data_IF_458115826713
#
_entry.id   IF_458115826713
#
_cell.length_a   1.000
_cell.length_b   1.000
_cell.length_c   1.000
_cell.angle_alpha   90.00
_cell.angle_beta   90.00
_cell.angle_gamma   90.00
#
_symmetry.space_group_name_H-M   'P 1'
#
loop_
_entity.id
_entity.type
_entity.pdbx_description
1 polymer ?
#
# COMPACT_ATOMS: atom_id res chain seq x y z
N UNK A 1 22.56 -99.20 -9.53
CA UNK A 1 21.42 -99.98 -8.64
C UNK A 1 21.35 -98.94 -7.49
N UNK A 2 20.16 -97.91 -7.69
CA UNK A 2 20.21 -97.50 -6.31
C UNK A 2 19.49 -98.24 -5.31
N UNK A 3 19.88 -98.10 -4.26
CA UNK A 3 19.20 -99.19 -2.84
C UNK A 3 17.98 -98.71 -3.01
N UNK A 4 17.00 -99.60 -2.97
CA UNK A 4 15.57 -99.02 -2.14
C UNK A 4 15.62 -98.96 -1.07
N UNK A 5 15.02 -97.64 -0.77
CA UNK A 5 14.83 -97.51 0.64
C UNK A 5 13.83 -98.58 1.76
N UNK A 6 14.61 -99.01 2.78
CA UNK A 6 13.71 -100.57 3.67
C UNK A 6 12.24 -99.55 3.94
N UNK A 7 11.38 -100.47 4.19
CA UNK A 7 9.90 -99.66 4.85
C UNK A 7 10.11 -98.92 5.53
N UNK A 8 10.98 -99.21 6.64
CA UNK A 8 11.06 -98.23 8.11
C UNK A 8 11.22 -96.89 7.68
N UNK A 9 12.74 -96.75 6.51
CA UNK A 9 13.19 -95.48 6.03
C UNK A 9 11.72 -94.83 5.02
N UNK A 10 11.32 -95.41 4.23
CA UNK A 10 10.45 -94.57 4.13
C UNK A 10 9.08 -94.45 4.99
N UNK A 11 8.92 -94.82 5.93
CA UNK A 11 8.21 -94.96 7.50
C UNK A 11 8.09 -93.63 7.84
N UNK A 12 9.67 -93.43 8.34
CA UNK A 12 10.32 -92.32 8.94
C UNK A 12 10.26 -91.14 7.88
N UNK A 13 10.50 -90.83 6.90
CA UNK A 13 10.77 -89.50 5.98
C UNK A 13 9.17 -89.38 5.80
N UNK A 14 8.19 -90.33 5.66
CA UNK A 14 6.66 -89.96 5.82
C UNK A 14 6.49 -88.74 6.98
N UNK A 15 7.08 -89.45 8.13
CA UNK A 15 6.31 -88.77 9.57
C UNK A 15 7.38 -87.77 9.45
N UNK A 16 8.11 -87.48 9.04
CA UNK A 16 9.37 -86.50 9.03
C UNK A 16 8.66 -85.51 8.35
N UNK A 17 8.32 -85.70 6.97
CA UNK A 17 7.70 -84.39 5.87
C UNK A 17 6.37 -83.90 6.31
N UNK A 18 5.58 -85.11 7.40
CA UNK A 18 4.13 -85.01 7.68
C UNK A 18 4.42 -83.89 8.87
N UNK A 19 5.71 -83.85 9.88
CA UNK A 19 5.85 -82.98 10.54
C UNK A 19 5.96 -81.64 9.94
N UNK A 20 7.03 -81.64 9.35
CA UNK A 20 7.52 -80.26 8.41
C UNK A 20 6.36 -79.59 7.79
N UNK A 21 4.87 -80.16 7.61
CA UNK A 21 4.24 -79.90 6.38
C UNK A 21 3.26 -79.06 7.40
N UNK A 22 2.97 -79.77 9.14
CA UNK A 22 2.44 -79.04 9.70
C UNK A 22 3.09 -77.93 9.93
N UNK A 23 4.21 -77.75 10.33
CA UNK A 23 4.56 -76.83 10.74
C UNK A 23 4.60 -75.60 9.81
N UNK A 24 4.69 -75.94 8.12
CA UNK A 24 4.71 -74.75 7.51
C UNK A 24 3.58 -74.79 6.92
N UNK A 25 2.10 -75.30 7.74
CA UNK A 25 0.79 -74.73 8.00
C UNK A 25 0.63 -73.93 8.69
N UNK A 26 1.77 -74.22 9.40
CA UNK A 26 1.12 -72.84 10.99
C UNK A 26 1.79 -71.92 10.64
N UNK A 27 3.13 -72.18 10.19
CA UNK A 27 3.70 -70.31 9.79
C UNK A 27 2.94 -69.62 8.67
N UNK A 28 2.48 -70.42 7.63
CA UNK A 28 1.49 -69.89 6.67
C UNK A 28 0.58 -69.16 7.41
N UNK A 29 -0.45 -69.88 8.36
CA UNK A 29 -1.67 -69.21 8.99
C UNK A 29 -0.81 -67.88 9.60
N UNK A 30 -0.10 -67.89 10.30
CA UNK A 30 0.95 -67.14 11.05
C UNK A 30 1.20 -65.59 10.19
N UNK A 31 1.73 -65.89 8.96
CA UNK A 31 2.25 -64.86 8.24
C UNK A 31 0.70 -64.30 7.03
N UNK A 32 0.12 -65.57 7.13
CA UNK A 32 -1.74 -64.75 6.68
C UNK A 32 -2.07 -63.90 7.01
N UNK A 33 -2.55 -63.65 8.81
CA UNK A 33 -2.71 -62.70 10.12
C UNK A 33 -1.99 -61.47 9.77
N UNK A 34 -0.41 -62.21 9.51
CA UNK A 34 0.13 -60.36 9.76
C UNK A 34 0.35 -59.80 8.77
N UNK A 35 0.01 -60.49 6.86
CA UNK A 35 -0.32 -59.89 5.86
C UNK A 35 -1.75 -59.06 6.20
N UNK A 36 -3.03 -59.55 6.67
CA UNK A 36 -3.86 -58.88 6.87
C UNK A 36 -4.04 -57.60 7.59
N UNK A 37 -3.48 -57.99 8.78
CA UNK A 37 -3.09 -56.72 10.24
C UNK A 37 -2.01 -55.67 9.38
N UNK A 38 -1.22 -55.91 8.76
CA UNK A 38 -0.06 -55.46 8.05
C UNK A 38 -0.99 -54.42 6.57
N UNK A 39 -2.19 -54.99 5.86
CA UNK A 39 -2.73 -54.53 5.01
C UNK A 39 -3.62 -53.52 5.52
N UNK A 40 -4.05 -53.93 6.79
CA UNK A 40 -5.29 -52.94 7.23
C UNK A 40 -5.01 -51.85 8.22
N UNK A 41 -3.66 -51.81 8.36
CA UNK A 41 -2.89 -50.96 8.94
C UNK A 41 -2.21 -50.09 8.16
N UNK A 42 -2.23 -50.34 7.27
CA UNK A 42 -1.46 -49.48 5.53
C UNK A 42 -2.66 -48.56 5.17
N UNK A 43 -3.54 -49.12 5.30
CA UNK A 43 -4.95 -48.55 4.78
C UNK A 43 -5.27 -47.37 5.85
N UNK A 44 -5.18 -48.06 6.75
CA UNK A 44 -5.97 -47.08 7.79
C UNK A 44 -4.79 -45.43 8.18
N UNK A 45 -3.19 -46.03 8.27
CA UNK A 45 -2.41 -45.21 8.48
C UNK A 45 -2.49 -43.90 6.60
N UNK A 46 -2.87 -44.08 6.10
CA UNK A 46 -2.59 -43.72 4.41
C UNK A 46 -4.28 -42.60 4.99
N UNK A 47 -5.45 -43.13 5.13
CA UNK A 47 -6.45 -42.20 5.27
C UNK A 47 -6.02 -40.82 6.45
N UNK A 48 -5.32 -41.81 7.45
CA UNK A 48 -4.83 -40.60 8.08
C UNK A 48 -4.11 -39.92 7.56
N UNK A 49 -3.04 -40.10 7.14
CA UNK A 49 -2.21 -39.08 6.66
C UNK A 49 -3.18 -38.19 5.50
N UNK A 50 -3.86 -38.77 4.56
CA UNK A 50 -4.62 -37.69 4.16
C UNK A 50 -5.60 -36.71 4.53
N UNK A 51 -6.13 -37.32 5.84
CA UNK A 51 -7.44 -36.75 6.83
C UNK A 51 -6.06 -35.25 7.39
N UNK A 52 -4.96 -35.40 7.19
CA UNK A 52 -3.97 -34.81 8.87
C UNK A 52 -3.30 -33.92 7.56
N UNK A 53 -3.23 -34.48 5.80
CA UNK A 53 -2.40 -33.06 5.32
C UNK A 53 -3.43 -32.25 4.68
N UNK A 54 -4.58 -32.83 4.61
CA UNK A 54 -6.15 -31.40 4.43
C UNK A 54 -6.44 -30.32 5.50
N UNK A 55 -5.97 -31.43 6.97
CA UNK A 55 -6.09 -30.67 7.76
C UNK A 55 -4.99 -29.31 7.69
N UNK A 56 -3.81 -29.74 7.56
CA UNK A 56 -2.52 -29.00 7.43
C UNK A 56 -2.50 -28.07 6.19
N UNK A 57 -3.23 -28.21 5.48
CA UNK A 57 -3.30 -27.43 4.28
C UNK A 57 -4.43 -26.31 4.24
N UNK A 58 -5.82 -26.20 4.94
CA UNK A 58 -6.38 -25.84 5.41
C UNK A 58 -6.57 -25.09 6.18
N UNK A 59 -5.66 -25.18 7.78
CA UNK A 59 -5.51 -24.27 8.70
C UNK A 59 -4.22 -23.09 8.23
N UNK A 60 -3.44 -23.95 7.37
CA UNK A 60 -2.30 -22.85 6.97
C UNK A 60 -3.08 -21.71 6.22
N UNK A 61 -3.93 -22.07 5.21
CA UNK A 61 -4.99 -21.40 4.39
C UNK A 61 -5.74 -20.23 5.09
N UNK A 62 -6.25 -21.07 6.44
CA UNK A 62 -7.05 -19.92 7.06
C UNK A 62 -6.02 -18.81 8.18
N UNK A 63 -4.69 -19.49 8.54
CA UNK A 63 -4.01 -18.41 8.62
C UNK A 63 -3.52 -17.21 7.76
N UNK A 64 -2.97 -17.53 6.61
CA UNK A 64 -2.93 -16.80 5.67
C UNK A 64 -4.08 -15.95 5.38
N UNK A 65 -5.26 -15.88 5.35
CA UNK A 65 -6.42 -15.27 4.85
C UNK A 65 -6.64 -14.67 6.31
N UNK A 66 -6.51 -14.95 7.44
CA UNK A 66 -6.69 -13.74 8.90
C UNK A 66 -5.41 -13.26 8.88
N UNK A 67 -4.66 -13.25 8.42
CA UNK A 67 -3.30 -12.50 8.75
C UNK A 67 -3.60 -10.94 7.56
N UNK A 68 -3.65 -11.89 6.33
CA UNK A 68 -4.28 -11.10 5.37
C UNK A 68 -5.44 -9.88 5.46
N UNK A 69 -6.79 -10.05 6.10
CA UNK A 69 -7.64 -9.43 5.94
C UNK A 69 -7.05 -8.71 7.40
N UNK A 70 -6.79 -9.30 8.33
CA UNK A 70 -6.28 -8.18 9.62
C UNK A 70 -5.53 -6.84 8.87
N UNK A 71 -4.37 -7.19 7.83
CA UNK A 71 -3.44 -6.36 7.52
C UNK A 71 -4.28 -5.27 7.09
N UNK A 72 -3.88 -3.67 7.50
CA UNK A 72 -4.53 -2.32 7.17
C UNK A 72 -3.66 -2.07 6.06
N UNK A 73 -3.37 -2.60 4.86
CA UNK A 73 -2.57 -2.49 3.50
C UNK A 73 -3.40 -3.17 2.85
N UNK A 74 -3.87 -2.68 1.55
CA UNK A 74 -3.99 -3.20 0.51
C UNK A 74 -3.17 -4.38 -0.12
N UNK A 75 -3.17 -5.51 -0.37
CA UNK A 75 -2.58 -6.57 -0.74
C UNK A 75 -3.43 -7.67 -1.97
N UNK A 76 -2.65 -7.57 -2.83
CA UNK A 76 -3.32 -8.80 -3.91
C UNK A 76 -1.84 -9.51 -4.24
N UNK A 77 -2.74 -10.43 -5.10
CA UNK A 77 -1.63 -11.65 -5.27
C UNK A 77 -2.04 -11.84 -7.36
N UNK A 78 -1.37 -11.60 -8.15
CA UNK A 78 -1.41 -11.36 -9.56
C UNK A 78 -0.66 -12.48 -9.93
N UNK A 79 -1.12 -13.43 -11.15
CA UNK A 79 -0.24 -14.28 -12.09
C UNK A 79 0.70 -13.29 -12.63
N UNK A 80 1.59 -13.56 -13.02
CA UNK A 80 3.31 -12.73 -13.91
C UNK A 80 2.90 -12.90 -15.09
N UNK A 81 2.46 -13.98 -15.82
CA UNK A 81 2.09 -14.07 -17.16
C UNK A 81 1.06 -13.66 -17.89
N UNK A 82 -0.30 -13.08 -17.07
CA UNK A 82 -1.17 -12.32 -17.53
C UNK A 82 -2.07 -11.60 -16.78
N UNK A 83 -1.14 -11.49 -15.71
CA UNK A 83 -1.92 -10.55 -14.50
C UNK A 83 -2.93 -10.47 -14.18
N UNK A 84 -3.75 -11.23 -14.28
CA UNK A 84 -4.67 -11.78 -13.75
C UNK A 84 -5.08 -12.06 -11.77
N UNK A 85 -5.58 -11.44 -11.49
CA UNK A 85 -5.41 -11.47 -9.58
C UNK A 85 -6.21 -12.29 -9.31
N UNK A 86 -5.63 -13.38 -8.60
CA UNK A 86 -5.98 -14.75 -7.69
C UNK A 86 -6.31 -14.34 -6.36
N UNK A 87 -6.00 -13.29 -5.84
CA UNK A 87 -6.38 -13.06 -4.23
C UNK A 87 -6.06 -12.18 -3.99
N UNK A 88 -6.99 -11.30 -3.30
CA UNK A 88 -7.16 -9.73 -3.19
C UNK A 88 -7.81 -9.72 -1.47
N UNK A 89 -7.11 -8.56 -0.65
CA UNK A 89 -7.66 -8.80 0.71
C UNK A 89 -8.74 -7.50 0.26
N UNK A 90 -9.80 -7.32 1.44
CA UNK A 90 -10.77 -6.25 1.83
C UNK A 90 -10.17 -4.55 1.43
N UNK A 91 -9.11 -4.21 1.72
CA UNK A 91 -8.40 -3.16 1.60
C UNK A 91 -8.11 -2.66 0.46
N UNK A 92 -7.12 -4.05 -0.52
CA UNK A 92 -7.49 -3.96 -2.05
C UNK A 92 -8.94 -3.33 -2.88
N UNK A 93 -9.80 -4.07 -2.18
CA UNK A 93 -11.06 -3.72 -3.07
C UNK A 93 -11.31 -2.28 -2.84
N UNK A 94 -11.45 -1.97 -1.30
CA UNK A 94 -11.74 -1.09 -0.56
C UNK A 94 -10.96 0.92 -1.62
N UNK A 95 -9.41 -0.05 -1.68
CA UNK A 95 -8.64 1.54 -2.54
C UNK A 95 -9.08 1.55 -3.76
N UNK A 96 -9.26 0.20 -4.53
CA UNK A 96 -9.90 0.50 -5.93
C UNK A 96 -10.97 0.35 -6.28
N UNK A 97 -11.88 0.58 -5.29
CA UNK A 97 -13.26 1.12 -5.57
C UNK A 97 -14.25 -0.01 -6.66
N UNK A 98 -14.31 -1.29 -6.30
CA UNK A 98 -14.57 -2.62 -6.67
C UNK A 98 -15.11 -3.38 -5.91
N UNK A 99 -15.91 -4.03 -6.17
CA UNK A 99 -16.38 -5.19 -5.08
C UNK A 99 -14.94 -6.33 -5.08
N UNK A 100 -14.72 -6.94 -4.06
CA UNK A 100 -13.98 -7.94 -3.84
C UNK A 100 -14.23 -9.25 -5.05
N UNK A 101 -15.35 -9.64 -5.10
CA UNK A 101 -15.62 -10.37 -6.03
C UNK A 101 -15.56 -10.50 -7.61
N UNK A 102 -15.59 -9.00 -7.73
CA UNK A 102 -15.02 -8.40 -9.22
C UNK A 102 -13.78 -8.49 -9.72
N UNK A 103 -13.14 -7.76 -8.52
CA UNK A 103 -11.65 -7.83 -8.60
C UNK A 103 -10.79 -9.17 -8.48
N UNK A 104 -11.13 -9.92 -8.31
CA UNK A 104 -10.62 -11.49 -7.93
C UNK A 104 -10.88 -11.85 -9.52
N UNK A 105 -10.40 -12.29 -10.28
CA UNK A 105 -10.43 -12.70 -11.53
C UNK A 105 -10.07 -11.05 -12.70
N UNK A 106 -10.08 -9.97 -12.32
CA UNK A 106 -9.61 -9.01 -13.42
C UNK A 106 -8.55 -8.73 -13.44
N UNK A 107 -7.68 -8.36 -14.09
CA UNK A 107 -6.61 -7.85 -14.55
C UNK A 107 -5.67 -6.82 -14.52
N UNK A 108 -4.59 -7.23 -13.50
CA UNK A 108 -3.96 -5.88 -12.81
C UNK A 108 -3.60 -4.43 -13.81
N UNK A 109 -4.00 -4.86 -15.03
CA UNK A 109 -3.39 -3.86 -16.07
C UNK A 109 -4.68 -3.01 -15.88
N UNK A 110 -5.77 -3.11 -15.77
CA UNK A 110 -6.94 -2.18 -15.88
C UNK A 110 -7.04 -1.24 -14.98
N UNK A 111 -5.89 -1.17 -13.92
CA UNK A 111 -5.46 -0.04 -12.97
C UNK A 111 -4.43 0.43 -12.95
N UNK A 112 -3.32 0.35 -14.44
CA UNK A 112 -2.46 0.92 -14.73
C UNK A 112 -3.39 2.54 -15.25
N UNK A 113 -2.91 3.81 -14.88
CA UNK A 113 -3.28 4.99 -15.88
C UNK A 113 -2.83 5.07 -16.77
N UNK A 114 -1.33 4.96 -17.05
CA UNK A 114 -0.73 4.93 -18.33
C UNK A 114 -0.65 2.89 -18.39
N UNK A 115 -0.68 2.51 -19.86
CA UNK A 115 -0.40 1.59 -19.71
C UNK A 115 1.15 1.24 -19.94
N UNK A 116 2.07 2.12 -20.44
CA UNK A 116 3.35 2.20 -20.87
C UNK A 116 3.87 1.99 -19.32
N UNK A 117 3.35 2.02 -18.20
CA UNK A 117 3.88 1.61 -17.27
C UNK A 117 3.98 0.46 -16.28
N UNK A 118 2.92 -0.20 -17.07
CA UNK A 118 3.53 -2.09 -16.79
C UNK A 118 4.51 -2.61 -17.22
N UNK A 119 4.97 -2.40 -18.10
CA UNK A 119 6.46 -2.93 -19.06
C UNK A 119 7.63 -2.66 -17.65
N UNK A 120 7.63 -1.60 -17.50
CA UNK A 120 9.06 -1.11 -17.05
C UNK A 120 8.64 -1.45 -15.27
N UNK A 121 7.56 -1.46 -15.04
CA UNK A 121 7.29 -2.23 -13.70
C UNK A 121 7.72 -3.86 -13.79
N UNK A 122 7.24 -4.99 -14.79
CA UNK A 122 7.80 -6.01 -14.84
C UNK A 122 8.98 -5.88 -15.31
N UNK A 123 9.62 -4.85 -15.95
CA UNK A 123 11.49 -4.86 -16.50
C UNK A 123 12.38 -4.85 -15.11
N UNK A 124 11.55 -3.61 -14.09
CA UNK A 124 12.94 -3.90 -13.56
C UNK A 124 12.42 -4.80 -12.25
N UNK A 125 11.13 -5.41 -12.23
CA UNK A 125 11.12 -6.71 -11.57
C UNK A 125 12.06 -8.11 -12.02
N UNK A 126 11.80 -8.35 -13.23
CA UNK A 126 13.13 -8.81 -13.92
C UNK A 126 14.42 -9.21 -13.60
N UNK A 127 14.78 -7.83 -13.51
CA UNK A 127 15.83 -7.27 -13.07
C UNK A 127 16.13 -7.50 -12.12
N UNK A 128 15.53 -7.27 -11.03
CA UNK A 128 16.24 -7.06 -9.39
C UNK A 128 15.76 -8.29 -8.71
N UNK A 129 14.56 -9.01 -9.13
CA UNK A 129 13.83 -9.66 -8.62
C UNK A 129 12.44 -9.56 -7.50
N UNK A 130 12.86 -7.99 -7.32
CA UNK A 130 11.82 -7.76 -6.52
C UNK A 130 11.62 -6.11 -7.03
N UNK A 131 10.33 -5.96 -6.87
CA UNK A 131 10.16 -3.95 -6.64
C UNK A 131 9.91 -3.62 -5.55
N UNK A 132 10.37 -2.73 -5.02
CA UNK A 132 9.83 -1.72 -3.32
C UNK A 132 9.89 -0.19 -3.71
N UNK A 133 8.98 0.11 -3.63
CA UNK A 133 8.74 1.50 -3.12
C UNK A 133 8.75 2.36 -4.23
N UNK A 134 8.22 1.64 -5.66
CA UNK A 134 8.09 2.02 -7.12
C UNK A 134 6.65 2.71 -6.89
N UNK A 135 6.45 4.47 -7.09
CA UNK A 135 5.63 5.35 -7.51
C UNK A 135 5.46 5.28 -8.69
N UNK A 136 3.56 5.45 -9.01
CA UNK A 136 3.26 5.10 -9.93
C UNK A 136 1.60 5.92 -9.95
N UNK A 137 1.59 6.44 -10.84
CA UNK A 137 -0.19 6.90 -11.11
C UNK A 137 -0.92 5.42 -11.56
N UNK A 138 -2.20 5.16 -10.98
CA UNK A 138 -3.07 4.22 -11.11
C UNK A 138 -4.51 4.83 -11.17
N UNK A 139 -5.11 3.86 -11.61
CA UNK A 139 -6.89 4.51 -11.61
C UNK A 139 -7.45 3.71 -10.97
N UNK A 140 -8.63 3.67 -10.20
CA UNK A 140 -9.78 3.11 -9.48
C UNK A 140 -10.52 2.66 -11.10
N UNK A 141 -10.94 1.59 -10.90
CA UNK A 141 -12.36 0.90 -11.61
C UNK A 141 -13.20 2.08 -12.29
N UNK A 142 -13.54 3.22 -11.58
CA UNK A 142 -14.42 4.38 -12.06
C UNK A 142 -13.72 5.48 -12.54
N UNK A 143 -11.96 4.82 -12.95
CA UNK A 143 -11.23 5.77 -14.05
C UNK A 143 -10.63 6.94 -12.87
N UNK A 144 -10.60 7.24 -11.73
CA UNK A 144 -9.82 8.44 -10.89
C UNK A 144 -8.48 8.20 -10.98
N UNK A 145 -7.60 8.85 -10.93
CA UNK A 145 -6.61 9.09 -10.79
C UNK A 145 -6.06 8.58 -8.97
N UNK A 146 -5.35 8.34 -9.04
CA UNK A 146 -4.59 8.26 -7.82
C UNK A 146 -2.77 8.21 -7.58
N UNK A 147 -2.27 8.74 -6.97
CA UNK A 147 -0.37 8.09 -6.92
C UNK A 147 -0.89 6.78 -5.94
N UNK A 148 0.32 5.97 -6.31
CA UNK A 148 -0.10 4.66 -5.57
C UNK A 148 1.62 4.71 -5.54
N UNK A 149 1.95 3.87 -4.56
CA UNK A 149 3.58 3.48 -3.91
C UNK A 149 2.95 2.15 -3.86
N UNK A 150 3.91 0.92 -5.01
CA UNK A 150 3.77 -0.22 -4.67
C UNK A 150 5.58 -0.92 -4.61
N UNK A 151 4.93 -2.16 -3.87
CA UNK A 151 6.04 -3.21 -3.69
C UNK A 151 5.22 -4.50 -4.11
N UNK A 152 6.37 -4.89 -4.71
CA UNK A 152 5.82 -6.37 -5.34
C UNK A 152 7.35 -7.29 -5.29
N UNK A 153 6.59 -8.18 -5.11
CA UNK A 153 7.83 -9.49 -4.56
C UNK A 153 7.14 -11.11 -5.34
N UNK A 154 7.67 -11.21 -5.92
CA UNK A 154 7.24 -12.75 -6.90
C UNK A 154 7.12 -13.80 -5.95
N UNK A 155 6.29 -14.91 -5.77
CA UNK A 155 5.99 -15.87 -5.19
C UNK A 155 5.16 -16.94 -6.33
N UNK A 156 5.73 -18.06 -5.63
CA UNK A 156 4.74 -19.68 -6.11
C UNK A 156 3.47 -19.71 -5.38
N UNK A 157 2.60 -19.73 -5.98
CA UNK A 157 1.05 -19.38 -5.39
C UNK A 157 0.45 -20.47 -6.49
N UNK A 158 -0.61 -22.02 -5.26
CA UNK A 158 -0.48 -22.84 -6.09
C UNK A 158 0.51 -23.77 -7.29
N UNK A 159 1.52 -23.19 -7.30
CA UNK A 159 2.62 -24.54 -7.80
C UNK A 159 2.76 -23.06 -9.57
N UNK A 160 2.10 -21.89 -9.44
CA UNK A 160 2.38 -21.04 -10.41
C UNK A 160 3.18 -19.37 -10.11
N UNK A 161 3.29 -19.52 -11.43
CA UNK A 161 4.62 -17.78 -10.78
C UNK A 161 3.39 -17.37 -10.83
N UNK A 162 3.31 -16.14 -9.30
CA UNK A 162 2.83 -15.14 -9.23
C UNK A 162 4.06 -14.13 -8.54
N UNK A 163 2.93 -13.02 -8.32
CA UNK A 163 3.28 -11.92 -7.87
C UNK A 163 2.88 -11.21 -6.54
N UNK A 164 3.20 -11.23 -5.52
CA UNK A 164 2.59 -10.33 -4.42
C UNK A 164 2.85 -8.86 -4.44
N UNK A 165 1.62 -7.83 -4.62
CA UNK A 165 1.77 -6.49 -4.48
C UNK A 165 0.93 -6.12 -3.32
N UNK A 166 1.95 -5.27 -2.90
CA UNK A 166 1.23 -4.18 -2.13
C UNK A 166 1.27 -2.46 -2.45
N UNK A 167 0.16 -2.63 -2.14
CA UNK A 167 -0.62 -0.59 -2.85
C UNK A 167 -0.38 0.30 -1.23
N UNK A 168 0.13 1.62 -1.25
CA UNK A 168 -0.20 2.17 -0.70
C UNK A 168 -0.63 3.89 -1.73
N UNK A 169 -1.75 4.50 -1.08
CA UNK A 169 -2.47 5.39 -1.59
C UNK A 169 -1.33 6.59 -1.08
N UNK A 170 -0.51 7.41 -2.09
CA UNK A 170 0.29 8.92 -1.63
C UNK A 170 -0.51 9.78 -1.97
N UNK A 171 -1.88 10.02 -2.54
CA UNK A 171 -2.90 10.87 -2.90
C UNK A 171 -2.35 11.70 -1.56
N UNK A 172 -3.00 11.99 -0.74
CA UNK A 172 -3.04 12.78 0.73
C UNK A 172 -1.69 13.27 0.91
N UNK A 173 -0.59 12.48 0.86
CA UNK A 173 0.73 12.87 1.57
C UNK A 173 1.27 13.85 0.17
N UNK A 174 1.02 13.36 -1.02
CA UNK A 174 1.21 14.33 -2.53
C UNK A 174 0.44 15.17 -2.33
N UNK A 175 -0.78 15.59 -2.07
CA UNK A 175 -1.26 17.08 -1.98
C UNK A 175 -1.11 17.68 -0.75
N UNK A 176 -0.59 17.32 0.47
CA UNK A 176 0.09 17.61 1.13
C UNK A 176 1.08 18.32 0.98
N UNK A 177 1.97 17.53 0.52
CA UNK A 177 3.26 18.41 0.54
C UNK A 177 3.70 19.22 -1.12
N UNK A 178 2.69 19.15 -1.62
CA UNK A 178 2.16 20.46 -2.97
C UNK A 178 1.97 21.66 -1.99
N UNK A 179 0.70 21.69 -0.91
CA UNK A 179 0.30 22.48 -0.45
C UNK A 179 1.48 22.98 0.19
N UNK A 180 2.18 22.73 0.93
CA UNK A 180 3.60 22.86 1.84
C UNK A 180 4.58 23.86 0.98
N UNK A 181 4.82 23.14 -0.46
CA UNK A 181 5.36 23.88 -1.18
C UNK A 181 4.62 25.45 -1.85
N UNK A 182 3.34 25.31 -1.87
CA UNK A 182 3.10 26.74 -2.56
C UNK A 182 3.18 27.58 -0.98
N UNK A 183 2.95 27.28 -0.18
CA UNK A 183 3.20 28.07 1.30
C UNK A 183 4.45 28.26 1.21
N UNK A 184 5.40 27.73 1.21
CA UNK A 184 6.75 28.29 1.52
C UNK A 184 7.29 29.20 0.36
N UNK A 185 6.90 29.00 -1.24
CA UNK A 185 6.99 29.70 -2.53
C UNK A 185 6.72 31.35 -1.94
N UNK A 186 5.25 31.14 -1.85
CA UNK A 186 4.39 32.53 -1.07
C UNK A 186 5.07 33.44 0.23
N UNK A 187 5.49 32.97 1.12
CA UNK A 187 6.25 33.22 2.00
C UNK A 187 7.28 33.44 1.47
N UNK A 188 8.07 32.75 1.13
CA UNK A 188 9.77 33.35 0.06
C UNK A 188 9.64 34.37 -0.68
N UNK A 189 8.49 34.53 -1.50
CA UNK A 189 8.22 35.79 -2.22
C UNK A 189 7.97 37.21 -1.30
N UNK A 190 7.43 37.09 -0.21
CA UNK A 190 6.82 37.56 0.97
C UNK A 190 7.77 38.49 1.56
N UNK A 191 8.88 37.43 2.13
CA UNK A 191 10.04 37.61 3.33
C UNK A 191 11.20 38.21 1.65
N UNK A 192 11.13 37.94 0.21
CA UNK A 192 12.49 38.67 -0.51
C UNK A 192 11.25 40.19 -0.78
N UNK A 193 9.97 40.52 -1.29
CA UNK A 193 9.45 41.94 -1.01
C UNK A 193 9.91 42.56 0.07
N UNK A 194 9.55 42.46 1.46
CA UNK A 194 9.96 42.74 3.14
C UNK A 194 11.45 43.06 2.86
N UNK A 195 12.45 42.36 2.29
CA UNK A 195 14.04 42.42 2.64
C UNK A 195 14.15 43.80 1.61
N UNK A 196 13.76 43.46 -0.08
CA UNK A 196 13.91 44.90 -0.94
C UNK A 196 13.39 46.18 -0.67
N UNK A 197 11.78 46.30 0.18
CA UNK A 197 11.74 47.50 0.80
C UNK A 197 12.70 47.71 1.73
N UNK A 198 13.19 47.30 2.82
CA UNK A 198 13.63 47.29 4.08
C UNK A 198 15.52 47.73 3.46
N UNK A 199 16.21 47.40 1.85
CA UNK A 199 16.71 47.86 1.42
C UNK A 199 17.15 49.42 1.30
N UNK A 200 16.09 50.11 0.37
CA UNK A 200 15.98 51.12 -0.28
C UNK A 200 15.97 52.00 0.86
N UNK A 201 17.23 53.28 0.75
CA UNK A 201 17.34 54.33 1.97
C UNK A 201 16.76 55.23 1.79
N UNK A 202 15.28 55.26 0.24
CA UNK A 202 14.33 56.34 0.40
C UNK A 202 13.91 56.48 1.58
N UNK A 203 13.39 55.41 2.28
CA UNK A 203 12.30 55.39 3.68
C UNK A 203 13.04 56.53 4.41
N UNK A 204 14.26 56.26 4.69
CA UNK A 204 15.27 56.65 5.25
C UNK A 204 15.59 58.63 4.93
N UNK A 205 14.99 58.94 3.30
CA UNK A 205 15.41 60.51 3.63
C UNK A 205 14.30 60.87 3.82
N UNK A 206 13.64 60.72 4.47
CA UNK A 206 11.85 61.70 4.99
C UNK A 206 11.35 61.77 3.76
N UNK A 207 11.51 61.50 2.64
CA UNK A 207 10.20 61.53 1.42
C UNK A 207 9.48 60.64 1.35
N UNK A 208 7.91 61.03 2.44
CA UNK A 208 6.78 59.69 2.69
C UNK A 208 5.90 59.12 1.53
N UNK A 209 6.10 60.36 0.48
CA UNK A 209 5.49 60.02 -0.83
C UNK A 209 6.53 58.89 -1.57
N UNK A 210 7.67 59.39 -2.11
CA UNK A 210 8.18 58.13 -2.51
C UNK A 210 8.47 56.93 -2.19
N UNK A 211 8.43 56.70 -0.85
CA UNK A 211 8.05 55.20 0.32
C UNK A 211 7.29 54.68 0.11
N UNK A 212 5.48 55.30 0.48
CA UNK A 212 4.45 55.03 0.15
C UNK A 212 3.87 54.01 -1.41
N UNK A 213 4.52 54.78 -2.64
CA UNK A 213 4.14 54.68 -3.71
C UNK A 213 5.34 53.32 -4.02
N UNK A 214 6.37 53.20 -3.61
CA UNK A 214 7.39 51.66 -3.87
C UNK A 214 6.98 50.63 -2.68
N UNK A 215 6.53 50.84 -1.56
CA UNK A 215 5.86 50.10 -0.81
C UNK A 215 4.36 49.44 -1.67
N UNK A 216 3.82 50.83 -1.89
CA UNK A 216 2.37 50.01 -2.94
C UNK A 216 2.67 49.27 -3.97
N UNK A 217 3.62 49.84 -4.63
CA UNK A 217 4.13 48.85 -5.99
C UNK A 217 5.21 47.29 -5.43
N UNK A 218 5.90 47.43 -4.60
CA UNK A 218 6.37 45.96 -4.42
C UNK A 218 4.77 45.15 -3.77
N UNK A 219 3.69 45.82 -3.06
CA UNK A 219 3.17 45.09 -2.52
C UNK A 219 1.73 44.28 -3.56
N UNK A 220 1.61 45.29 -4.19
CA UNK A 220 0.84 45.12 -5.57
C UNK A 220 1.66 43.60 -6.52
N UNK A 221 2.77 43.61 -6.98
CA UNK A 221 3.88 42.30 -6.88
C UNK A 221 3.83 41.49 -6.61
N UNK A 222 3.85 41.78 -5.15
CA UNK A 222 4.19 40.40 -4.16
C UNK A 222 2.58 40.02 -4.30
N UNK A 223 1.62 40.21 -4.10
CA UNK A 223 0.60 39.76 -3.87
C UNK A 223 -0.18 39.10 -5.05
N UNK A 224 0.54 39.62 -6.33
CA UNK A 224 -0.22 39.20 -7.38
C UNK A 224 -1.66 39.86 -7.71
N UNK A 225 -1.64 41.03 -6.79
CA UNK A 225 -2.78 41.62 -6.71
C UNK A 225 -2.91 42.96 -7.98
N UNK A 226 -3.47 43.14 -8.90
CA UNK A 226 -3.94 44.10 -9.92
C UNK A 226 -4.15 45.78 -8.83
N UNK A 227 -4.52 45.84 -7.58
CA UNK A 227 -4.57 47.16 -7.22
C UNK A 227 -4.38 47.14 -5.47
N UNK A 228 -3.53 47.65 -5.04
CA UNK A 228 -3.23 48.18 -3.75
C UNK A 228 -3.51 49.56 -3.47
N UNK A 229 -4.25 49.87 -2.04
CA UNK A 229 -4.55 51.25 -1.70
C UNK A 229 -4.12 51.30 -0.26
N UNK A 230 -3.43 52.10 0.18
CA UNK A 230 -3.20 52.98 1.05
C UNK A 230 -4.23 53.98 1.84
N UNK A 231 -4.16 53.82 3.60
CA UNK A 231 -5.36 54.48 4.29
C UNK A 231 -4.32 54.88 5.61
N UNK A 232 -4.34 55.82 5.88
CA UNK A 232 -4.00 56.78 7.13
C UNK A 232 -4.75 57.17 8.19
N UNK A 233 -4.51 56.70 9.00
CA UNK A 233 -5.38 56.58 10.39
C UNK A 233 -5.09 57.23 11.41
N UNK A 234 -5.84 58.31 11.83
CA UNK A 234 -5.65 59.38 12.97
C UNK A 234 -5.72 58.56 14.21
N UNK A 235 -5.26 58.78 15.30
CA UNK A 235 -5.18 58.73 16.62
C UNK A 235 -6.63 58.52 17.17
N UNK A 236 -7.63 59.21 16.35
CA UNK A 236 -8.91 58.71 16.45
C UNK A 236 -9.93 57.38 15.61
N UNK A 237 -9.18 57.05 14.95
CA UNK A 237 -9.34 56.28 13.74
C UNK A 237 -10.41 56.40 12.98
N UNK A 238 -10.21 57.73 12.54
CA UNK A 238 -10.54 58.27 11.17
C UNK A 238 -9.54 57.77 10.53
N UNK A 239 -10.25 56.98 8.71
CA UNK A 239 -9.07 56.31 7.92
C UNK A 239 -9.63 57.78 7.11
N UNK A 240 -8.04 58.16 6.44
CA UNK A 240 -8.00 59.01 5.04
C UNK A 240 -7.58 58.00 3.95
N UNK A 241 -8.20 58.42 2.41
CA UNK A 241 -7.26 57.01 1.87
C UNK A 241 -6.22 58.21 1.23
N UNK A 242 -5.24 57.06 1.28
CA UNK A 242 -3.51 58.02 0.98
C UNK A 242 -4.25 58.37 -0.36
N UNK A 243 -3.73 60.01 -1.19
CA UNK A 243 -3.91 60.22 -2.57
C UNK A 243 -2.98 59.65 -3.33
N UNK A 244 -3.71 58.98 -4.26
CA UNK A 244 -3.00 58.55 -5.26
C UNK A 244 -2.27 59.75 -5.99
N UNK A 245 -1.60 60.14 -6.27
CA UNK A 245 -0.07 60.91 -7.38
C UNK A 245 -0.95 60.94 -8.81
N UNK A 246 -1.79 59.61 -9.05
CA UNK A 246 -1.89 59.65 -10.64
C UNK A 246 -3.19 59.59 -10.75
N UNK A 247 -4.06 60.88 -11.47
CA UNK A 247 -5.60 61.03 -11.29
C UNK A 247 -5.91 59.98 -12.63
N UNK A 248 -5.15 59.24 -13.55
CA UNK A 248 -5.28 58.05 -14.36
C UNK A 248 -5.48 57.18 -14.00
N UNK A 249 -4.97 56.53 -12.92
CA UNK A 249 -5.46 55.16 -12.14
C UNK A 249 -6.85 55.03 -10.97
N UNK A 250 -7.90 55.61 -12.11
CA UNK A 250 -9.22 55.85 -11.78
C UNK A 250 -9.70 54.17 -11.81
N UNK A 251 -9.55 53.23 -11.25
CA UNK A 251 -9.90 52.11 -11.11
C UNK A 251 -11.31 51.76 -10.37
N UNK A 252 -12.73 51.89 -10.20
CA UNK A 252 -13.74 51.69 -9.36
C UNK A 252 -13.99 49.95 -9.62
N UNK A 253 -13.68 49.51 -8.03
CA UNK A 253 -14.84 48.91 -7.62
C UNK A 253 -14.35 48.05 -5.87
N UNK A 254 -14.88 48.11 -4.90
CA UNK A 254 -14.68 47.56 -3.65
C UNK A 254 -14.53 45.82 -3.48
N UNK A 255 -13.59 45.94 -2.98
CA UNK A 255 -13.02 44.56 -2.06
C UNK A 255 -12.83 45.29 -0.72
N UNK A 256 -13.30 44.93 0.45
CA UNK A 256 -12.72 45.48 1.71
C UNK A 256 -12.39 43.94 2.18
N UNK A 257 -10.99 43.54 2.37
CA UNK A 257 -10.79 42.67 3.78
C UNK A 257 -10.76 43.17 4.88
N UNK A 258 -11.95 42.54 5.38
CA UNK A 258 -11.62 42.36 6.66
C UNK A 258 -10.77 41.81 7.41
N UNK A 259 -9.37 41.90 7.81
CA UNK A 259 -8.75 40.94 9.04
C UNK A 259 -9.56 41.05 10.15
N UNK A 260 -10.02 40.35 10.57
CA UNK A 260 -10.92 40.20 12.06
C UNK A 260 -9.66 39.19 12.81
N UNK A 261 -8.59 40.27 13.07
CA UNK A 261 -7.42 39.43 14.08
C UNK A 261 -8.33 39.35 15.49
N UNK A 262 -8.97 38.46 16.07
CA UNK A 262 -9.51 38.31 17.52
C UNK A 262 -8.27 37.91 17.98
N UNK A 263 -8.47 38.70 19.24
CA UNK A 263 -7.25 38.55 20.47
C UNK A 263 -7.44 37.34 21.09
N UNK A 264 -6.25 36.44 21.03
CA UNK A 264 -6.45 35.29 21.71
C UNK A 264 -5.94 35.80 22.77
N UNK A 265 -7.12 35.66 24.48
CA UNK A 265 -6.03 36.33 25.55
C UNK A 265 -6.58 34.78 26.14
N UNK A 266 -5.02 34.38 26.55
CA UNK A 266 -4.22 33.66 27.52
C UNK A 266 -4.81 34.19 29.07
N UNK A 267 -5.68 33.44 29.50
CA UNK A 267 -5.97 33.20 31.32
C UNK A 267 -4.71 33.96 31.80
N UNK A 268 -4.67 34.96 32.63
CA UNK A 268 -3.82 35.28 33.86
C UNK A 268 -4.45 35.44 35.16
N UNK A 269 -4.69 34.56 35.90
CA UNK A 269 -5.44 34.58 37.31
C UNK A 269 -3.92 35.01 37.92
N UNK A 270 -4.50 35.86 38.83
CA UNK A 270 -4.23 36.15 40.12
C UNK A 270 -4.75 37.32 41.10
N UNK A 271 -4.69 37.46 42.13
CA UNK A 271 -6.18 36.55 43.13
C UNK A 271 -6.32 38.34 44.10
N UNK A 272 -7.99 37.87 44.73
CA UNK A 272 -8.38 38.59 46.01
C UNK A 272 -8.71 39.84 45.65
N UNK A 273 -10.36 39.63 46.09
CA UNK A 273 -10.72 40.26 47.38
C UNK A 273 -12.64 39.38 47.12
#
# INVERSE_FOLDING_TARGET
MQEEPSREQLLLDVQRLSAELENLKREKADLEILLETNTEHSDTMEAHLLVKAELAVRESEQQFRAIASATPVPVLVSSLSDGLILYANAQSASLLNIPLEELIGSSTEDFYFNPGDRPKVLGALDKDGYLQDYELLCKKSDGIPFWAMISVQPLLFNSQPTALCALYDLTQRKQAEQTLQESEKRLRRQSLALLQLGRQRTLNTGALNVGIREITEAASRTLEVEKVSVWLYNHLRFGTRYPTIDPQLNFTHRAIARNQTQPVDTEAAAPEN
#
